data_IF_614353596066
#
_entry.id   IF_614353596066
#
_cell.length_a   1.000
_cell.length_b   1.000
_cell.length_c   1.000
_cell.angle_alpha   90.00
_cell.angle_beta   90.00
_cell.angle_gamma   90.00
#
_symmetry.space_group_name_H-M   'P 1'
#
loop_
_entity.id
_entity.type
_entity.pdbx_description
1 polymer ?
#
# COMPACT_ATOMS: atom_id res chain seq x y z
N UNK A 1 16.65 -10.92 -6.76
CA UNK A 1 16.17 -9.77 -6.29
C UNK A 1 15.30 -10.78 -5.17
N UNK A 2 15.32 -10.25 -3.75
CA UNK A 2 14.18 -10.14 -3.17
C UNK A 2 12.83 -9.49 -3.39
N UNK A 3 11.69 -10.77 -3.78
CA UNK A 3 10.27 -9.60 -3.73
C UNK A 3 10.14 -8.75 -1.98
N UNK A 4 10.04 -7.33 -2.76
CA UNK A 4 9.35 -6.25 -1.46
C UNK A 4 8.02 -6.78 -1.26
N UNK A 5 7.67 -6.90 -0.11
CA UNK A 5 6.70 -7.59 0.59
C UNK A 5 5.51 -6.12 1.07
N UNK A 6 4.76 -5.41 0.70
CA UNK A 6 3.66 -4.31 0.59
C UNK A 6 3.68 -5.28 2.23
N UNK A 7 3.53 -4.18 3.55
CA UNK A 7 2.76 -4.03 4.70
C UNK A 7 1.14 -4.06 4.28
N UNK A 8 0.70 -4.85 5.17
CA UNK A 8 -1.10 -4.01 4.73
C UNK A 8 -1.80 -3.73 6.38
N UNK A 9 -2.69 -2.88 6.42
CA UNK A 9 -2.62 -2.42 7.97
C UNK A 9 -3.72 -3.48 7.95
N UNK A 10 -3.96 -3.96 9.97
CA UNK A 10 -2.99 -3.25 10.90
C UNK A 10 -1.62 -3.23 11.14
N UNK A 11 -0.98 -3.28 10.42
CA UNK A 11 0.92 -3.50 10.66
C UNK A 11 1.23 -2.89 10.86
N UNK A 12 1.84 -2.70 12.57
CA UNK A 12 2.46 -1.78 13.47
C UNK A 12 3.19 -0.86 12.97
N UNK A 13 4.59 -1.41 12.00
CA UNK A 13 5.19 -0.58 11.13
C UNK A 13 5.18 0.31 10.67
N UNK A 14 3.37 0.29 9.69
CA UNK A 14 2.48 1.40 9.55
C UNK A 14 2.45 3.06 9.90
N UNK A 15 2.80 2.49 11.09
CA UNK A 15 2.49 3.89 11.96
C UNK A 15 3.66 4.57 12.47
N UNK A 16 4.98 3.90 12.19
CA UNK A 16 6.13 4.43 12.65
C UNK A 16 6.68 5.88 11.73
N UNK A 17 6.95 6.35 12.11
CA UNK A 17 7.70 7.79 11.52
C UNK A 17 8.77 7.19 11.21
N UNK A 18 9.39 7.49 9.95
CA UNK A 18 10.52 7.24 9.15
C UNK A 18 11.51 8.06 9.44
N UNK A 19 12.87 7.74 9.52
CA UNK A 19 14.12 8.14 9.73
C UNK A 19 14.61 9.62 8.87
N UNK A 20 15.39 10.28 9.05
CA UNK A 20 15.78 10.86 8.03
C UNK A 20 17.22 10.01 7.31
N UNK A 21 16.72 10.10 5.86
CA UNK A 21 18.55 9.91 5.07
C UNK A 21 19.44 10.28 5.20
N UNK A 22 20.59 9.63 5.78
CA UNK A 22 21.95 10.39 5.87
C UNK A 22 23.25 9.87 4.73
N UNK A 23 22.50 8.96 4.31
CA UNK A 23 23.96 8.31 3.48
C UNK A 23 23.10 7.77 2.57
N UNK A 24 23.84 8.46 1.24
CA UNK A 24 23.12 8.27 -0.22
C UNK A 24 24.13 7.36 -0.93
N UNK A 25 24.01 5.63 -0.81
CA UNK A 25 25.19 4.75 -1.33
C UNK A 25 24.00 3.69 -1.92
N UNK A 26 25.03 2.71 -2.64
CA UNK A 26 24.66 2.27 -3.76
C UNK A 26 23.43 1.12 -3.01
N UNK A 27 23.21 0.85 -1.58
CA UNK A 27 22.15 0.08 -0.91
C UNK A 27 21.17 1.01 -1.19
N UNK A 28 20.73 2.70 -0.76
CA UNK A 28 19.63 3.41 -0.88
C UNK A 28 19.43 3.07 -2.01
N UNK A 29 20.58 3.19 -3.59
CA UNK A 29 19.73 3.42 -4.74
C UNK A 29 18.92 1.72 -5.18
N UNK A 30 20.02 1.07 -5.10
CA UNK A 30 19.23 -0.55 -5.09
C UNK A 30 17.93 -0.69 -4.67
N UNK A 31 17.79 0.37 -3.35
CA UNK A 31 16.34 -0.10 -2.52
C UNK A 31 15.62 0.76 -3.32
N UNK A 32 16.10 1.92 -3.79
CA UNK A 32 14.88 2.71 -4.79
C UNK A 32 14.71 1.99 -6.40
N UNK A 33 15.31 1.61 -6.56
CA UNK A 33 15.22 0.59 -7.87
C UNK A 33 14.40 -0.60 -7.38
N UNK A 34 14.39 -1.40 -6.93
CA UNK A 34 13.40 -2.41 -6.28
C UNK A 34 12.03 -1.99 -5.99
N UNK A 35 11.94 -0.75 -5.00
CA UNK A 35 10.74 0.07 -4.80
C UNK A 35 9.72 0.63 -6.44
N UNK A 36 10.71 1.15 -7.51
CA UNK A 36 10.19 1.50 -8.59
C UNK A 36 9.48 0.07 -9.36
N UNK A 37 10.38 -0.94 -9.74
CA UNK A 37 10.49 -2.03 -9.88
C UNK A 37 9.05 -2.47 -9.40
N UNK A 38 8.95 -2.78 -7.76
CA UNK A 38 7.60 -3.11 -7.08
C UNK A 38 6.35 -2.23 -7.52
N UNK A 39 6.83 -1.27 -7.63
CA UNK A 39 5.07 -0.11 -7.21
C UNK A 39 5.02 -0.54 -9.09
N UNK A 40 5.68 -0.54 -9.94
CA UNK A 40 4.93 -0.91 -11.15
C UNK A 40 4.64 -2.10 -11.38
N UNK A 41 5.16 -3.21 -10.64
CA UNK A 41 4.36 -4.43 -11.00
C UNK A 41 3.14 -4.90 -9.96
N UNK A 42 3.01 -3.72 -8.97
CA UNK A 42 1.28 -3.51 -8.40
C UNK A 42 0.85 -2.52 -9.12
N UNK A 43 0.89 -1.81 -10.26
CA UNK A 43 0.11 -0.86 -10.87
C UNK A 43 0.03 0.26 -9.65
N UNK A 44 0.81 0.65 -8.65
CA UNK A 44 0.45 1.55 -8.08
C UNK A 44 0.86 2.75 -8.97
N UNK A 45 0.88 3.97 -8.38
CA UNK A 45 1.31 6.11 -8.39
C UNK A 45 2.45 6.07 -7.71
N UNK A 46 2.57 5.32 -6.19
CA UNK A 46 2.88 5.82 -5.28
C UNK A 46 3.88 4.49 -4.32
N UNK A 47 4.75 4.63 -3.60
CA UNK A 47 5.20 3.52 -2.49
C UNK A 47 6.47 4.37 -1.86
N UNK A 48 6.06 4.41 -0.30
CA UNK A 48 7.12 4.62 0.51
C UNK A 48 7.60 3.20 1.39
N UNK A 49 8.16 4.23 1.29
CA UNK A 49 9.75 2.95 2.29
C UNK A 49 8.87 2.31 3.46
N UNK A 50 8.44 2.66 4.16
CA UNK A 50 7.72 2.47 5.10
C UNK A 50 6.41 1.07 5.31
N UNK A 51 5.94 1.50 3.68
CA UNK A 51 5.41 0.23 3.12
C UNK A 51 5.73 -0.90 2.75
N UNK A 52 7.27 -0.89 2.72
CA UNK A 52 7.91 -2.07 2.85
C UNK A 52 8.69 -2.50 3.98
N UNK A 53 8.38 -2.05 5.17
CA UNK A 53 9.00 -1.84 6.78
C UNK A 53 10.22 -1.33 6.53
N UNK A 54 10.56 -0.40 5.67
CA UNK A 54 11.83 0.29 5.97
C UNK A 54 11.94 1.81 6.27
N UNK A 55 12.12 2.37 7.64
CA UNK A 55 12.49 3.36 8.38
C UNK A 55 12.75 4.33 7.91
N UNK A 56 12.85 4.56 6.97
CA UNK A 56 13.73 5.69 5.99
C UNK A 56 13.22 7.00 5.16
N UNK A 57 13.06 7.65 5.45
CA UNK A 57 12.42 9.01 4.65
C UNK A 57 11.76 9.00 3.38
N UNK A 58 11.92 8.20 2.30
CA UNK A 58 11.90 8.27 1.38
C UNK A 58 10.58 7.51 0.20
N UNK A 59 9.94 8.13 -0.23
CA UNK A 59 9.46 7.16 -1.06
C UNK A 59 9.81 7.60 -3.24
N UNK A 60 8.99 6.78 -3.36
CA UNK A 60 8.93 6.81 -5.39
C UNK A 60 7.87 6.58 -5.51
N UNK A 61 7.73 7.47 -6.90
CA UNK A 61 5.95 7.70 -7.47
C UNK A 61 6.42 8.01 -8.77
N UNK A 62 5.52 7.43 -9.74
CA UNK A 62 5.07 8.05 -11.39
C UNK A 62 3.89 7.89 -11.13
N UNK A 63 3.41 9.20 -12.48
CA UNK A 63 1.62 9.61 -12.13
C UNK A 63 1.76 9.74 -14.00
N UNK A 64 3.06 9.47 -14.29
CA UNK A 64 3.25 9.78 -16.16
C UNK A 64 2.14 8.43 -16.56
N UNK A 65 1.33 8.79 -17.58
CA UNK A 65 0.50 7.67 -18.62
C UNK A 65 1.73 6.45 -18.70
N UNK A 66 2.54 6.35 -19.15
CA UNK A 66 3.38 4.97 -19.85
C UNK A 66 4.02 4.55 -18.58
N UNK A 67 3.79 5.14 -17.19
CA UNK A 67 4.66 4.61 -16.13
C UNK A 67 6.28 4.27 -16.74
N UNK A 68 6.74 5.52 -16.51
CA UNK A 68 8.45 5.36 -17.34
C UNK A 68 9.07 6.61 -16.81
N UNK A 69 8.68 7.18 -15.60
CA UNK A 69 9.21 8.68 -15.58
C UNK A 69 9.25 8.88 -14.08
N UNK A 70 9.80 7.52 -13.23
CA UNK A 70 9.72 8.19 -12.04
C UNK A 70 10.60 8.63 -11.51
N UNK A 71 9.82 9.96 -10.51
CA UNK A 71 9.98 10.40 -9.31
C UNK A 71 11.01 9.82 -7.95
N UNK A 72 11.70 10.33 -7.49
CA UNK A 72 11.73 9.67 -6.02
C UNK A 72 12.72 10.77 -5.36
N UNK A 73 11.68 10.58 -3.88
CA UNK A 73 12.04 12.05 -3.33
C UNK A 73 12.39 11.64 -1.77
N UNK A 74 13.96 11.90 -1.61
CA UNK A 74 14.55 11.18 -0.33
C UNK A 74 14.33 13.04 0.58
N UNK A 75 14.03 12.45 1.94
CA UNK A 75 14.00 13.63 2.84
C UNK A 75 13.20 14.28 2.52
N UNK A 76 11.38 14.29 2.00
CA UNK A 76 10.68 15.44 1.48
C UNK A 76 9.91 15.81 2.62
N UNK A 77 10.46 17.60 2.19
CA UNK A 77 9.46 18.47 3.08
C UNK A 77 8.72 19.06 2.06
N UNK A 78 7.28 19.94 2.68
CA UNK A 78 6.59 20.63 2.05
C UNK A 78 6.46 21.75 2.69
N UNK A 79 7.33 22.34 2.10
CA UNK A 79 7.67 24.27 2.11
C UNK A 79 6.52 25.39 2.43
N UNK A 80 5.35 24.84 1.54
CA UNK A 80 4.10 25.53 0.76
C UNK A 80 3.18 24.71 0.30
N UNK A 81 2.26 24.78 0.70
CA UNK A 81 0.82 24.52 0.41
C UNK A 81 0.18 25.69 0.01
N UNK A 82 -1.34 25.28 -1.09
CA UNK A 82 -2.28 26.19 -1.40
C UNK A 82 -3.47 25.81 -1.98
N UNK A 83 -4.61 26.01 -1.86
CA UNK A 83 -6.09 25.87 -2.46
C UNK A 83 -6.59 24.24 -1.79
N UNK A 84 -7.30 23.77 -2.30
CA UNK A 84 -8.06 22.59 -1.87
C UNK A 84 -8.43 21.77 -2.92
N UNK A 85 -8.75 20.00 -2.84
CA UNK A 85 -9.06 19.60 -3.88
C UNK A 85 -9.65 18.46 -3.58
N UNK A 86 -10.48 18.14 -3.91
CA UNK A 86 -11.25 16.46 -3.17
C UNK A 86 -10.40 15.53 -4.47
N UNK A 87 -9.36 14.48 -3.76
CA UNK A 87 -9.02 13.10 -4.16
C UNK A 87 -9.21 12.01 -3.32
N UNK A 88 -9.82 11.49 -5.21
CA UNK A 88 -10.12 9.89 -4.66
C UNK A 88 -8.61 8.98 -4.77
N UNK A 89 -8.54 8.42 -3.70
CA UNK A 89 -7.45 7.93 -3.10
C UNK A 89 -7.40 6.39 -3.07
N UNK A 90 -6.98 5.62 -3.19
CA UNK A 90 -6.39 4.23 -2.78
C UNK A 90 -5.32 3.96 -1.86
N UNK A 91 -5.11 2.94 -1.41
CA UNK A 91 -3.73 2.46 -0.81
C UNK A 91 -3.49 1.22 -0.81
N UNK A 92 -1.82 0.73 -1.62
CA UNK A 92 -1.28 -0.57 -1.22
C UNK A 92 -1.33 -1.22 -0.31
N UNK A 93 -1.36 -0.02 1.00
CA UNK A 93 -1.30 -0.89 2.63
C UNK A 93 -2.96 -1.29 3.00
N UNK A 94 -3.97 -0.91 2.20
CA UNK A 94 -5.23 -0.72 2.38
C UNK A 94 -5.92 -1.34 1.26
N UNK A 95 -5.82 -2.66 0.67
CA UNK A 95 -6.49 -2.75 -0.18
C UNK A 95 -8.35 -3.05 -0.36
N UNK A 96 -8.64 -2.54 -1.32
CA UNK A 96 -10.12 -2.19 -1.62
C UNK A 96 -10.63 -1.41 -1.24
N UNK A 97 -9.88 -0.74 -0.73
CA UNK A 97 -10.45 0.76 0.19
C UNK A 97 -10.17 1.98 -0.98
N UNK A 98 -11.47 2.67 -1.09
CA UNK A 98 -11.38 3.47 -2.08
C UNK A 98 -11.49 5.16 -0.84
N UNK A 99 -11.19 5.88 -0.92
CA UNK A 99 -12.06 7.44 -0.20
C UNK A 99 -11.40 8.53 -0.77
N UNK A 100 -12.28 9.51 -0.70
CA UNK A 100 -12.30 11.11 -1.15
C UNK A 100 -11.51 11.63 0.16
N UNK A 101 -10.43 12.15 -0.01
CA UNK A 101 -10.07 13.40 0.67
C UNK A 101 -9.47 14.28 0.20
N UNK A 102 -9.49 15.26 1.07
CA UNK A 102 -8.58 16.38 0.66
C UNK A 102 -7.49 17.04 1.18
N UNK A 103 -6.98 17.40 0.10
CA UNK A 103 -5.61 17.74 -0.18
C UNK A 103 -5.45 19.17 -0.58
N UNK A 104 -4.21 19.73 -0.36
CA UNK A 104 -3.87 20.84 -1.06
C UNK A 104 -3.82 20.72 -2.16
N UNK A 105 -4.10 21.77 -3.28
CA UNK A 105 -4.21 21.31 -4.34
C UNK A 105 -2.81 21.72 -4.98
N UNK A 106 -2.44 22.57 -4.63
CA UNK A 106 -0.77 23.30 -4.96
C UNK A 106 0.42 22.66 -3.78
N UNK A 107 1.27 21.94 -3.85
CA UNK A 107 2.32 22.03 -2.88
C UNK A 107 3.95 22.75 -3.35
N UNK A 108 4.44 23.04 -3.04
CA UNK A 108 5.93 23.17 -2.72
C UNK A 108 6.25 22.57 -2.21
N UNK A 109 7.38 21.34 -2.39
CA UNK A 109 8.20 20.45 -2.26
C UNK A 109 9.49 20.50 -1.99
N UNK A 110 10.82 20.28 -0.97
CA UNK A 110 12.29 20.59 -1.33
C UNK A 110 12.43 19.19 -1.15
N UNK A 111 13.38 18.34 -1.59
CA UNK A 111 13.50 16.73 -1.33
C UNK A 111 15.08 16.55 -1.80
N UNK A 112 15.12 15.85 -1.83
CA UNK A 112 16.91 15.15 -2.08
C UNK A 112 16.79 14.08 -3.44
N UNK A 113 17.24 14.06 -4.28
CA UNK A 113 17.17 13.31 -5.39
C UNK A 113 18.48 11.29 -4.30
N UNK A 114 18.11 10.26 -5.49
CA UNK A 114 18.35 9.33 -5.07
C UNK A 114 20.51 9.58 -5.12
N UNK A 115 20.80 10.48 -5.42
CA UNK A 115 22.52 11.29 -5.29
C UNK A 115 22.67 12.26 -4.21
N UNK A 116 21.60 12.38 -3.31
CA UNK A 116 21.46 14.01 -2.37
C UNK A 116 21.46 14.92 -2.68
N UNK A 117 21.16 15.12 -3.89
CA UNK A 117 21.01 16.52 -4.39
C UNK A 117 20.12 17.62 -4.03
N UNK A 118 20.18 18.30 -3.60
CA UNK A 118 18.57 19.22 -3.30
C UNK A 118 17.89 19.76 -4.39
N UNK A 119 16.66 19.66 -4.21
CA UNK A 119 15.43 20.07 -5.90
C UNK A 119 14.50 20.72 -4.71
N UNK A 120 13.98 21.76 -5.17
CA UNK A 120 12.83 22.62 -5.04
C UNK A 120 11.80 22.96 -6.10
N UNK A 121 10.28 22.15 -5.89
CA UNK A 121 10.10 22.03 -7.44
C UNK A 121 8.27 22.17 -6.60
N UNK A 122 7.27 22.88 -7.35
CA UNK A 122 5.92 22.99 -7.33
C UNK A 122 5.06 21.76 -8.28
N UNK A 123 4.52 21.46 -7.42
CA UNK A 123 3.54 20.19 -7.83
C UNK A 123 2.15 20.56 -7.53
N UNK A 124 1.14 19.83 -8.68
CA UNK A 124 -0.30 20.63 -8.68
C UNK A 124 -1.33 18.94 -9.02
N UNK A 125 -2.22 19.28 -8.76
CA UNK A 125 -3.45 18.63 -8.97
C UNK A 125 -3.04 16.64 -8.57
N UNK A 126 -2.75 15.83 -9.37
CA UNK A 126 -2.91 14.33 -8.80
C UNK A 126 -1.62 14.27 -8.17
N UNK A 127 -0.34 15.17 -8.73
CA UNK A 127 0.87 15.11 -8.72
C UNK A 127 0.82 15.56 -7.00
N UNK A 128 0.31 16.70 -6.51
CA UNK A 128 0.39 17.15 -5.43
C UNK A 128 -0.30 16.06 -4.49
N UNK A 129 -1.79 15.76 -4.80
CA UNK A 129 -2.14 14.71 -3.44
C UNK A 129 -1.22 13.56 -3.66
N UNK A 130 -0.79 12.51 -4.90
CA UNK A 130 -0.05 11.75 -4.47
C UNK A 130 1.06 11.66 -3.60
N UNK A 131 2.13 12.80 -3.37
CA UNK A 131 2.92 13.33 -2.93
C UNK A 131 2.83 13.19 -1.55
N UNK A 132 1.67 14.52 -0.73
CA UNK A 132 1.11 14.77 0.27
C UNK A 132 0.15 13.06 1.16
N UNK A 133 0.15 12.19 0.07
CA UNK A 133 -0.24 10.37 0.52
C UNK A 133 1.08 9.56 0.84
N UNK A 134 2.10 10.30 0.25
CA UNK A 134 3.19 9.56 0.37
C UNK A 134 3.99 9.98 1.64
N UNK A 135 4.27 11.41 1.26
CA UNK A 135 4.45 12.17 2.89
C UNK A 135 3.69 11.73 4.39
N UNK A 136 2.73 11.13 4.19
CA UNK A 136 1.37 10.56 5.55
C UNK A 136 2.63 9.37 5.57
N UNK A 137 2.35 8.62 4.79
CA UNK A 137 2.89 7.00 5.20
C UNK A 137 4.68 7.69 5.62
N UNK A 138 4.99 8.37 5.24
CA UNK A 138 6.70 8.12 6.31
C UNK A 138 6.26 9.08 7.57
N UNK A 139 4.90 9.73 7.71
CA UNK A 139 4.79 10.54 9.29
C UNK A 139 3.93 9.12 10.01
N UNK A 140 3.74 8.02 9.35
CA UNK A 140 2.93 7.07 10.17
C UNK A 140 1.23 7.26 9.54
N UNK A 141 1.09 8.39 9.13
CA UNK A 141 -0.28 8.58 8.81
C UNK A 141 -0.94 7.86 7.77
N UNK A 142 -2.34 7.44 7.61
CA UNK A 142 -3.26 6.33 6.73
C UNK A 142 -4.23 7.66 6.01
N UNK A 143 -4.25 7.02 5.11
CA UNK A 143 -6.03 7.75 3.72
C UNK A 143 -6.85 7.81 5.17
N UNK A 144 -7.44 6.58 6.10
CA UNK A 144 -8.42 6.83 7.24
C UNK A 144 -8.36 7.47 7.64
N UNK A 145 -7.14 8.16 8.69
CA UNK A 145 -6.89 9.01 9.40
C UNK A 145 -7.33 10.46 8.97
N UNK A 146 -7.94 10.75 7.82
CA UNK A 146 -8.02 12.12 7.38
C UNK A 146 -9.82 12.22 7.54
N UNK A 147 -10.30 10.57 7.58
CA UNK A 147 -11.76 10.47 8.25
C UNK A 147 -12.10 11.14 9.52
N UNK A 148 -13.15 11.83 9.97
CA UNK A 148 -13.70 11.72 11.07
C UNK A 148 -13.81 10.83 11.92
N UNK A 149 -13.82 10.67 13.36
CA UNK A 149 -13.61 9.54 14.22
C UNK A 149 -14.73 8.58 13.96
N UNK A 150 -15.81 9.26 13.33
CA UNK A 150 -17.20 8.58 13.68
C UNK A 150 -17.17 7.53 11.96
N UNK A 151 -16.76 8.13 11.19
CA UNK A 151 -16.40 7.72 9.64
C UNK A 151 -15.60 6.66 9.50
N UNK A 152 -14.73 6.97 10.20
CA UNK A 152 -13.58 6.24 10.21
C UNK A 152 -14.10 4.59 11.01
N UNK A 153 -14.72 4.31 11.73
CA UNK A 153 -14.97 3.53 12.57
C UNK A 153 -15.94 2.61 12.24
N UNK A 154 -17.00 3.28 11.37
CA UNK A 154 -17.95 3.16 10.32
C UNK A 154 -17.03 2.05 9.63
N UNK A 155 -15.96 2.76 8.50
CA UNK A 155 -15.38 2.11 7.81
C UNK A 155 -14.53 1.04 8.06
N UNK A 156 -13.90 1.55 8.96
CA UNK A 156 -13.26 0.20 9.73
C UNK A 156 -13.70 -1.33 9.70
N UNK A 157 -15.27 -1.20 10.54
CA UNK A 157 -15.78 -2.22 11.03
C UNK A 157 -16.29 -3.31 9.79
N UNK A 158 -17.02 -2.10 8.09
CA UNK A 158 -17.02 -2.83 6.94
C UNK A 158 -15.34 -3.58 6.83
N UNK A 159 -14.82 -3.14 6.66
CA UNK A 159 -13.22 -3.01 5.90
C UNK A 159 -12.90 -4.55 6.65
N UNK A 160 -12.48 -4.25 7.92
CA UNK A 160 -12.80 -5.93 8.39
C UNK A 160 -13.51 -7.06 7.96
N UNK A 161 -14.91 -6.87 8.29
CA UNK A 161 -15.91 -7.37 7.42
C UNK A 161 -15.44 -8.39 6.09
N UNK A 162 -14.86 -7.30 5.45
CA UNK A 162 -14.41 -8.02 3.83
C UNK A 162 -13.64 -8.32 3.30
N UNK A 163 -12.43 -8.39 4.80
CA UNK A 163 -11.10 -8.95 4.76
C UNK A 163 -11.31 -9.94 5.29
N UNK A 164 -12.67 -10.30 6.26
CA UNK A 164 -12.88 -11.93 6.89
C UNK A 164 -13.70 -12.83 5.70
N UNK A 165 -14.18 -12.08 4.93
CA UNK A 165 -14.96 -12.92 3.89
C UNK A 165 -14.36 -13.59 2.97
N UNK A 166 -13.16 -12.52 2.34
CA UNK A 166 -12.08 -12.84 1.03
C UNK A 166 -11.16 -13.57 1.51
N UNK A 167 -11.07 -14.15 2.78
CA UNK A 167 -10.18 -15.44 3.52
C UNK A 167 -10.76 -16.94 3.53
N UNK A 168 -12.82 -16.62 3.69
CA UNK A 168 -13.13 -17.71 3.83
C UNK A 168 -13.54 -18.47 2.67
N UNK A 169 -13.06 -18.14 1.48
CA UNK A 169 -13.08 -18.25 0.00
C UNK A 169 -12.35 -19.31 -0.39
N UNK A 170 -11.08 -19.79 0.63
CA UNK A 170 -10.28 -20.73 -0.01
C UNK A 170 -9.67 -21.74 0.71
N UNK A 171 -10.67 -21.71 2.05
CA UNK A 171 -10.91 -22.95 3.12
C UNK A 171 -11.99 -24.07 3.39
N UNK A 172 -12.60 -23.99 2.53
CA UNK A 172 -13.80 -24.54 2.23
C UNK A 172 -14.18 -25.78 1.24
N UNK A 173 -13.25 -26.97 0.69
CA UNK A 173 -13.30 -28.23 0.39
C UNK A 173 -12.60 -29.58 1.07
N UNK A 174 -13.04 -29.44 2.42
CA UNK A 174 -12.38 -30.82 2.68
C UNK A 174 -13.73 -31.41 3.47
N UNK A 175 -14.81 -31.92 2.75
CA UNK A 175 -15.88 -32.67 3.72
C UNK A 175 -15.21 -34.33 3.58
N UNK A 176 -15.22 -34.32 4.87
CA UNK A 176 -14.14 -35.99 5.57
C UNK A 176 -15.42 -37.07 5.55
N UNK A 177 -16.21 -37.52 4.44
CA UNK A 177 -16.74 -38.43 5.27
C UNK A 177 -15.87 -39.74 4.81
N UNK A 178 -15.33 -40.47 5.60
CA UNK A 178 -14.91 -41.25 6.01
C UNK A 178 -15.39 -42.02 7.30
N UNK A 179 -16.04 -43.33 7.20
CA UNK A 179 -16.47 -44.12 7.77
C UNK A 179 -18.20 -44.15 7.66
N UNK A 180 -18.72 -45.99 7.21
CA UNK A 180 -18.69 -46.95 8.09
C UNK A 180 -18.64 -48.04 7.31
N UNK A 181 -17.79 -49.37 7.55
CA UNK A 181 -17.82 -50.42 7.73
C UNK A 181 -18.38 -51.48 6.81
N UNK A 182 -17.62 -52.42 6.17
CA UNK A 182 -17.48 -53.65 6.26
C UNK A 182 -18.67 -54.67 6.69
N UNK A 183 -18.67 -55.57 5.65
CA UNK A 183 -19.71 -57.31 5.82
C UNK A 183 -20.79 -57.31 6.02
N UNK A 184 -21.66 -57.82 4.96
CA UNK A 184 -20.95 -59.56 4.89
C UNK A 184 -22.03 -59.88 3.89
N UNK A 185 -21.45 -61.30 4.27
CA UNK A 185 -22.03 -62.53 2.83
C UNK A 185 -23.47 -63.14 2.73
N UNK A 186 -22.86 -63.35 1.24
CA UNK A 186 -24.15 -64.42 0.66
C UNK A 186 -25.26 -64.74 0.60
N UNK A 187 -26.34 -65.10 -0.94
CA UNK A 187 -26.95 -65.78 -1.15
C UNK A 187 -27.81 -65.71 -2.77
N UNK A 188 -27.23 -67.05 -3.42
CA UNK A 188 -27.69 -67.89 -4.33
C UNK A 188 -29.36 -66.96 -5.08
N UNK A 189 -29.26 -67.25 -6.50
CA UNK A 189 -30.73 -67.76 -7.11
C UNK A 189 -30.43 -67.42 -8.36
N UNK A 190 -30.19 -67.97 -9.67
CA UNK A 190 -31.49 -69.10 -10.28
C UNK A 190 -31.89 -68.70 -11.27
N UNK A 191 -31.78 -68.84 -12.47
CA UNK A 191 -32.84 -69.29 -13.76
C UNK A 191 -33.60 -68.17 -14.24
N UNK A 192 -33.29 -67.77 -15.40
CA UNK A 192 -34.07 -68.08 -16.74
C UNK A 192 -33.33 -67.33 -18.38
#
# INVERSE_FOLDING_TARGET
MTALKILRYPHKDLRKTALEVSSFDEKLAQTIQDMVTKMYLVRGWGLAATQIGILSRFFVMDISSEQNQPLCCVNPQIIASEGQIESEEDCLSLPGLYLTIVRAKQITLQYQDVNGNQHTQTFEGLSACCIQHEIDHLNGKLIIDHLSNLKRTRLMKKYEKMKMQSHCGDSACGHDHSHDHMHDHDHHSHVS
#
